data_IF_286251480398
#
_entry.id   IF_286251480398
#
_cell.length_a   1.000
_cell.length_b   1.000
_cell.length_c   1.000
_cell.angle_alpha   90.00
_cell.angle_beta   90.00
_cell.angle_gamma   90.00
#
_symmetry.space_group_name_H-M   'P 1'
#
loop_
_entity.id
_entity.type
_entity.pdbx_description
1 polymer ?
#
# COMPACT_ATOMS: atom_id res chain seq x y z
N UNK A 1 4.25 -0.91 -35.47
CA UNK A 1 3.70 -0.02 -34.51
C UNK A 1 3.87 -0.96 -33.24
N UNK A 2 4.25 -0.13 -32.21
CA UNK A 2 4.47 -0.39 -31.09
C UNK A 2 3.13 -0.36 -30.39
N UNK A 3 2.09 -0.54 -29.19
CA UNK A 3 0.80 -0.28 -28.82
C UNK A 3 1.49 1.10 -27.56
N UNK A 4 0.74 1.64 -27.27
CA UNK A 4 0.85 2.98 -26.71
C UNK A 4 0.60 2.19 -25.29
N UNK A 5 1.15 2.67 -24.40
CA UNK A 5 1.21 1.81 -22.96
C UNK A 5 -0.18 2.76 -22.41
N UNK A 6 -1.43 2.01 -21.89
CA UNK A 6 -2.02 2.37 -21.22
C UNK A 6 -2.28 2.88 -19.89
N UNK A 7 -2.16 4.19 -18.82
CA UNK A 7 -2.07 4.47 -17.88
C UNK A 7 -2.92 3.85 -17.22
N UNK A 8 -2.41 2.90 -15.90
CA UNK A 8 -3.47 2.18 -15.26
C UNK A 8 -4.35 3.56 -14.22
N UNK A 9 -5.32 3.27 -13.66
CA UNK A 9 -6.35 4.33 -13.50
C UNK A 9 -7.39 3.75 -12.34
N UNK A 10 -7.06 4.13 -11.67
CA UNK A 10 -7.96 3.66 -9.54
C UNK A 10 -9.46 4.66 -10.01
N UNK A 11 -10.30 3.64 -9.31
CA UNK A 11 -12.14 4.73 -9.60
C UNK A 11 -12.07 5.94 -8.43
N UNK A 12 -12.71 7.26 -8.67
CA UNK A 12 -12.66 7.88 -7.52
C UNK A 12 -14.36 7.74 -7.03
N UNK A 13 -14.60 8.20 -5.90
CA UNK A 13 -15.91 7.86 -5.34
C UNK A 13 -16.40 9.35 -5.64
N UNK A 14 -17.75 9.37 -6.27
CA UNK A 14 -18.63 10.13 -6.89
C UNK A 14 -18.42 9.83 -8.51
N UNK A 15 -17.34 9.70 -9.20
CA UNK A 15 -17.15 9.65 -10.58
C UNK A 15 -15.96 10.23 -10.50
N UNK A 16 -15.04 9.63 -11.40
CA UNK A 16 -14.06 10.15 -12.17
C UNK A 16 -13.03 8.93 -12.03
N UNK A 17 -11.81 9.37 -12.98
CA UNK A 17 -10.83 7.83 -12.76
C UNK A 17 -8.95 8.45 -12.23
N UNK A 18 -8.37 8.36 -11.25
CA UNK A 18 -7.67 8.90 -10.93
C UNK A 18 -6.39 7.73 -11.92
N UNK A 19 -5.45 8.51 -12.39
CA UNK A 19 -4.22 8.43 -13.00
C UNK A 19 -2.89 7.63 -12.26
N UNK A 20 -2.61 6.40 -11.98
CA UNK A 20 -1.23 6.06 -11.22
C UNK A 20 -0.20 6.36 -11.80
N UNK A 21 0.86 7.30 -11.20
CA UNK A 21 2.34 7.79 -11.53
C UNK A 21 2.89 6.89 -11.23
N UNK A 22 3.13 6.50 -9.68
CA UNK A 22 3.99 5.71 -9.37
C UNK A 22 3.25 4.98 -7.60
N UNK A 23 3.74 4.11 -7.41
CA UNK A 23 3.26 3.34 -6.35
C UNK A 23 4.37 2.99 -5.44
N UNK A 24 4.66 4.33 -4.14
CA UNK A 24 5.44 3.60 -3.32
C UNK A 24 4.56 2.91 -2.06
N UNK A 25 5.77 2.41 -1.53
CA UNK A 25 5.06 1.74 -0.08
C UNK A 25 6.22 1.95 1.33
N UNK A 26 5.76 1.95 2.19
CA UNK A 26 6.31 2.55 3.57
C UNK A 26 6.62 1.08 4.52
N UNK A 27 8.08 0.48 4.45
CA UNK A 27 8.46 -0.79 5.18
C UNK A 27 8.09 -0.23 6.38
N UNK A 28 7.68 -1.40 7.36
CA UNK A 28 7.67 -1.32 8.94
C UNK A 28 7.26 -0.19 9.36
N UNK A 29 5.94 0.36 9.09
CA UNK A 29 5.64 1.49 9.69
C UNK A 29 4.46 0.92 10.93
N UNK A 30 4.11 0.28 11.15
CA UNK A 30 3.27 -0.49 12.62
C UNK A 30 4.44 -1.25 13.38
N UNK A 31 4.40 -0.40 14.61
CA UNK A 31 5.40 -1.26 15.91
C UNK A 31 5.51 -2.60 15.79
N UNK A 32 3.98 -2.74 15.84
CA UNK A 32 3.80 -4.58 16.44
C UNK A 32 4.02 -5.35 14.89
N UNK A 33 4.07 -4.77 13.73
CA UNK A 33 4.30 -5.41 12.50
C UNK A 33 5.70 -5.57 12.40
N UNK A 34 6.46 -4.39 13.17
CA UNK A 34 7.82 -4.70 13.05
C UNK A 34 8.51 -5.61 14.09
N UNK A 35 7.77 -5.58 15.29
CA UNK A 35 8.25 -7.26 16.00
C UNK A 35 7.64 -8.04 15.88
N UNK A 36 6.83 -8.70 14.95
CA UNK A 36 6.02 -9.84 13.92
C UNK A 36 6.97 -10.35 13.06
N UNK A 37 8.06 -9.11 12.46
CA UNK A 37 9.15 -9.52 11.23
C UNK A 37 10.51 -9.35 12.10
N UNK A 38 10.70 -9.46 13.08
CA UNK A 38 11.72 -9.70 14.06
C UNK A 38 12.55 -8.51 14.05
N UNK A 39 12.03 -7.00 14.20
CA UNK A 39 12.81 -6.11 13.98
C UNK A 39 12.05 -4.94 15.16
N UNK A 40 13.17 -4.46 15.53
CA UNK A 40 12.69 -3.46 17.05
C UNK A 40 11.51 -2.68 16.53
N UNK A 41 10.77 -2.04 17.38
CA UNK A 41 10.26 -0.74 17.20
C UNK A 41 10.76 0.01 18.07
N UNK A 42 10.67 1.16 17.10
CA UNK A 42 11.28 2.48 18.08
C UNK A 42 10.13 2.65 19.34
N UNK A 43 11.03 3.29 20.52
CA UNK A 43 10.25 3.51 21.80
C UNK A 43 10.18 4.79 21.81
N UNK A 44 10.46 5.59 20.83
CA UNK A 44 10.05 7.01 20.59
C UNK A 44 10.33 7.50 19.07
N UNK A 45 9.87 9.10 18.86
CA UNK A 45 9.60 9.18 17.44
C UNK A 45 11.18 9.83 17.08
N UNK A 46 12.11 9.99 18.55
CA UNK A 46 13.54 10.06 17.78
C UNK A 46 14.22 9.16 17.57
N UNK A 47 13.69 8.15 17.66
CA UNK A 47 14.36 6.66 17.84
C UNK A 47 14.05 5.81 16.48
N UNK A 48 12.74 6.60 15.45
CA UNK A 48 12.29 5.89 14.25
C UNK A 48 13.55 5.70 13.56
N UNK A 49 14.77 6.66 13.81
CA UNK A 49 15.77 6.07 12.40
C UNK A 49 14.74 7.10 11.14
N UNK A 50 15.47 6.04 9.87
CA UNK A 50 14.66 6.29 8.91
C UNK A 50 13.52 5.28 8.10
N UNK A 51 12.42 6.16 7.58
CA UNK A 51 11.74 5.10 7.04
C UNK A 51 11.92 4.17 5.61
N UNK A 52 11.92 2.98 5.95
CA UNK A 52 11.84 2.17 4.62
C UNK A 52 11.45 2.22 3.33
N UNK A 53 11.44 2.79 2.43
CA UNK A 53 11.21 2.95 0.97
C UNK A 53 10.89 1.96 0.35
N UNK A 54 10.13 1.34 -0.74
CA UNK A 54 10.31 0.33 -1.89
C UNK A 54 8.90 0.70 -2.91
N UNK A 55 9.06 -0.02 -4.14
CA UNK A 55 8.27 0.60 -5.20
C UNK A 55 7.85 -0.56 -5.72
N UNK A 56 6.21 -0.42 -6.21
CA UNK A 56 5.50 -1.06 -6.77
C UNK A 56 5.46 -0.24 -8.56
N UNK A 57 5.53 -1.22 -9.45
CA UNK A 57 4.98 -0.59 -11.03
C UNK A 57 3.47 0.13 -10.87
N UNK A 58 3.21 1.16 -11.47
CA UNK A 58 1.94 1.70 -11.41
C UNK A 58 1.12 0.83 -12.26
N UNK A 59 0.88 0.33 -13.07
CA UNK A 59 0.67 -0.69 -13.48
C UNK A 59 0.29 -2.68 -12.70
N UNK A 60 0.86 -2.49 -11.37
CA UNK A 60 0.44 -3.34 -10.54
C UNK A 60 -1.36 -3.29 -9.53
N UNK A 61 -1.55 -2.21 -9.83
CA UNK A 61 -3.18 -1.89 -9.36
C UNK A 61 -4.04 -2.80 -9.97
N UNK A 62 -4.96 -3.45 -9.19
CA UNK A 62 -5.88 -4.34 -9.69
C UNK A 62 -7.39 -3.49 -8.34
N UNK A 63 -8.09 -2.68 -9.79
CA UNK A 63 -9.55 -1.92 -9.56
C UNK A 63 -10.45 -3.40 -8.77
N UNK A 64 -10.71 -4.24 -9.83
CA UNK A 64 -11.93 -5.21 -9.81
C UNK A 64 -12.35 -6.44 -8.86
N UNK A 65 -10.91 -6.22 -8.01
CA UNK A 65 -10.91 -7.22 -6.88
C UNK A 65 -10.30 -8.75 -7.16
N UNK A 66 -10.35 -8.81 -8.23
CA UNK A 66 -9.89 -10.32 -9.22
C UNK A 66 -8.65 -10.22 -9.48
N UNK A 67 -7.67 -10.93 -8.16
CA UNK A 67 -6.30 -11.01 -7.92
C UNK A 67 -5.72 -12.35 -8.33
N UNK A 68 -4.89 -12.67 -9.62
CA UNK A 68 -4.13 -13.40 -9.81
C UNK A 68 -3.14 -14.06 -9.05
N UNK A 69 -3.37 -15.58 -8.40
CA UNK A 69 -2.81 -16.14 -7.66
C UNK A 69 -0.81 -15.75 -8.29
N UNK A 70 0.26 -15.25 -8.33
CA UNK A 70 1.44 -15.00 -9.05
C UNK A 70 2.22 -15.97 -9.26
N UNK A 71 2.73 -16.43 -10.55
CA UNK A 71 4.35 -17.26 -10.56
C UNK A 71 5.18 -17.05 -9.89
N UNK A 72 6.06 -17.96 -9.82
CA UNK A 72 7.34 -18.35 -8.86
C UNK A 72 7.25 -18.00 -7.89
N UNK A 73 6.18 -18.27 -6.52
CA UNK A 73 5.73 -18.33 -5.28
C UNK A 73 5.06 -19.54 -4.90
N UNK A 74 5.09 -19.83 -3.67
CA UNK A 74 4.15 -20.71 -2.85
C UNK A 74 4.10 -19.66 -1.56
N UNK A 75 4.31 -18.62 -1.57
CA UNK A 75 4.03 -18.14 -0.05
C UNK A 75 3.47 -16.38 -0.48
N UNK A 76 2.34 -16.80 -1.32
CA UNK A 76 1.50 -15.24 -1.37
C UNK A 76 1.26 -14.51 0.14
N UNK A 77 1.55 -13.39 0.81
CA UNK A 77 0.60 -12.96 1.62
C UNK A 77 0.04 -11.29 1.52
N UNK A 78 -0.81 -11.63 2.22
CA UNK A 78 -1.64 -10.02 2.29
C UNK A 78 -0.86 -9.05 3.75
N UNK A 79 -1.23 -8.22 2.84
CA UNK A 79 -0.80 -6.63 3.98
C UNK A 79 -1.32 -5.62 3.34
N UNK A 80 -2.49 -5.63 4.85
CA UNK A 80 -3.60 -4.38 4.49
C UNK A 80 -3.19 -3.11 4.86
N UNK A 81 -3.25 -2.15 3.89
CA UNK A 81 -2.41 -0.55 4.04
C UNK A 81 -3.26 0.60 3.81
N UNK A 82 -3.25 1.62 4.24
CA UNK A 82 -3.58 2.69 3.99
C UNK A 82 -3.17 3.28 3.27
N UNK A 83 -4.05 3.93 1.86
CA UNK A 83 -3.17 4.38 0.75
C UNK A 83 -3.42 5.64 0.38
N UNK A 84 -2.84 6.41 0.15
CA UNK A 84 -2.84 8.38 0.08
C UNK A 84 -2.32 8.23 -1.32
N UNK A 85 -3.61 8.72 -2.23
CA UNK A 85 -3.64 9.60 -3.24
C UNK A 85 -2.96 10.86 -3.49
N UNK A 86 -2.46 11.52 -4.24
CA UNK A 86 -1.53 12.30 -4.55
C UNK A 86 -2.28 13.24 -5.68
N UNK A 87 -2.80 14.66 -5.25
CA UNK A 87 -3.63 15.08 -6.63
C UNK A 87 -2.62 16.10 -7.12
N UNK A 88 -1.86 16.99 -6.61
CA UNK A 88 -0.88 17.78 -6.82
C UNK A 88 0.77 17.20 -6.85
N UNK A 89 1.49 18.17 -7.64
CA UNK A 89 3.11 18.05 -7.50
C UNK A 89 3.19 18.95 -6.26
N UNK A 90 4.34 18.26 -5.57
CA UNK A 90 4.94 19.04 -5.60
C UNK A 90 6.26 20.15 -5.58
N UNK A 91 5.91 21.23 -4.81
CA UNK A 91 6.89 22.23 -5.22
C UNK A 91 8.55 21.55 -5.09
N UNK A 92 9.42 22.02 -5.86
CA UNK A 92 10.82 21.35 -5.99
C UNK A 92 11.40 22.13 -4.93
N UNK A 93 12.30 21.05 -4.08
CA UNK A 93 13.11 20.73 -2.60
C UNK A 93 11.91 19.69 -1.70
N UNK A 94 12.61 20.29 -0.36
CA UNK A 94 11.82 19.25 0.38
C UNK A 94 10.63 19.69 1.36
N UNK A 95 9.37 18.81 1.32
CA UNK A 95 8.22 19.12 0.77
C UNK A 95 8.31 19.90 2.92
N UNK A 96 7.98 20.76 3.36
CA UNK A 96 7.41 20.80 4.49
C UNK A 96 6.61 20.25 5.31
N UNK A 97 6.47 20.05 6.27
CA UNK A 97 5.27 18.33 6.93
C UNK A 97 3.62 19.65 6.89
N UNK A 98 3.66 20.43 7.26
CA UNK A 98 2.52 21.19 7.40
C UNK A 98 1.84 21.73 6.28
N UNK A 99 3.09 21.29 4.73
CA UNK A 99 2.14 21.57 3.73
C UNK A 99 2.11 20.19 3.17
N UNK A 100 2.17 19.00 3.42
CA UNK A 100 1.99 17.63 2.98
C UNK A 100 0.68 17.24 2.62
N UNK A 101 -0.37 17.42 3.66
CA UNK A 101 -1.47 17.90 3.27
C UNK A 101 -2.47 18.36 1.98
N UNK A 102 -1.63 19.45 1.74
CA UNK A 102 -2.20 19.96 0.56
C UNK A 102 -2.38 19.24 -0.66
N UNK A 103 -1.03 18.53 -0.80
CA UNK A 103 -1.06 17.88 -1.67
C UNK A 103 -1.95 15.85 -1.80
N UNK A 104 -2.88 15.70 -0.75
CA UNK A 104 -3.47 14.96 -0.94
C UNK A 104 -4.79 15.09 -1.21
N UNK A 105 -5.30 14.19 -2.52
CA UNK A 105 -6.21 13.97 -2.89
C UNK A 105 -7.36 13.47 -2.47
N UNK A 106 -7.01 11.94 -1.88
CA UNK A 106 -7.90 11.36 -1.11
C UNK A 106 -7.18 9.84 -0.60
N UNK A 107 -7.93 9.23 -0.03
CA UNK A 107 -7.64 7.64 0.61
C UNK A 107 -7.87 6.41 -0.36
N UNK A 108 -7.32 5.66 -0.02
CA UNK A 108 -8.09 4.38 -0.22
C UNK A 108 -7.78 3.05 0.59
N UNK A 109 -7.98 1.75 0.79
CA UNK A 109 -7.42 0.74 0.98
C UNK A 109 -7.32 -0.33 0.22
N UNK A 110 -5.78 -0.73 0.56
CA UNK A 110 -5.24 -1.78 -0.76
C UNK A 110 -4.76 -2.50 0.18
N UNK A 111 -3.74 -3.48 -0.59
CA UNK A 111 -3.25 -4.29 0.10
C UNK A 111 -2.00 -4.14 -0.62
N UNK A 112 -0.94 -4.55 -0.43
CA UNK A 112 0.53 -4.96 -0.23
C UNK A 112 1.08 -5.95 -0.26
N UNK A 113 0.23 -6.79 -1.82
CA UNK A 113 0.76 -8.42 -1.81
C UNK A 113 2.38 -8.53 -1.64
N UNK A 114 2.74 -9.71 -1.09
CA UNK A 114 4.12 -10.27 -0.87
C UNK A 114 4.66 -11.42 -1.63
N UNK A 115 5.08 -11.58 -2.04
CA UNK A 115 5.83 -13.06 -2.44
C UNK A 115 7.00 -12.89 -1.07
N UNK A 116 6.32 -13.85 -0.11
CA UNK A 116 6.99 -13.74 1.50
C UNK A 116 8.58 -14.71 1.21
N UNK A 117 8.26 -15.70 0.45
CA UNK A 117 9.38 -16.84 0.01
C UNK A 117 10.77 -16.11 -0.19
N UNK A 118 10.13 -15.08 -1.80
CA UNK A 118 11.25 -14.30 -2.33
C UNK A 118 11.84 -13.28 -1.67
N UNK A 119 11.23 -12.83 -0.49
CA UNK A 119 11.31 -11.11 0.21
C UNK A 119 12.01 -11.81 1.29
N UNK A 120 12.04 -12.97 1.61
CA UNK A 120 12.67 -13.53 3.01
C UNK A 120 14.14 -14.04 2.15
N UNK A 121 14.44 -14.43 0.92
CA UNK A 121 15.41 -14.74 0.47
C UNK A 121 16.82 -13.38 0.03
N UNK A 122 15.45 -12.78 0.00
CA UNK A 122 16.27 -11.21 -0.45
C UNK A 122 16.64 -10.36 0.68
N UNK A 123 15.82 -10.71 1.60
CA UNK A 123 16.85 -10.24 3.54
C UNK A 123 17.86 -11.03 3.77
N UNK A 124 17.83 -12.23 3.43
CA UNK A 124 18.46 -12.75 4.16
C UNK A 124 20.25 -12.57 3.15
N UNK A 125 20.32 -12.31 2.12
CA UNK A 125 21.14 -12.06 0.91
C UNK A 125 21.56 -10.48 1.08
N UNK A 126 20.83 -9.55 1.35
CA UNK A 126 20.76 -8.28 1.45
C UNK A 126 20.46 -7.79 -0.24
N UNK A 127 19.66 -8.37 -0.71
CA UNK A 127 19.64 -8.29 -2.26
C UNK A 127 18.01 -7.13 -2.06
N UNK A 128 17.73 -6.74 -3.04
CA UNK A 128 16.93 -5.71 -3.67
C UNK A 128 15.32 -6.31 -3.15
N UNK A 129 14.43 -5.84 -2.89
CA UNK A 129 12.95 -6.85 -2.66
C UNK A 129 11.85 -6.60 -4.25
N UNK A 130 12.20 -6.16 -4.83
CA UNK A 130 11.73 -5.67 -6.27
C UNK A 130 11.06 -7.14 -6.44
N UNK A 131 11.75 -7.93 -6.59
CA UNK A 131 10.86 -9.83 -7.15
C UNK A 131 10.03 -10.42 -5.88
N UNK A 132 9.86 -9.71 -4.51
CA UNK A 132 9.08 -9.83 -3.48
C UNK A 132 7.97 -8.74 -3.73
N UNK A 133 8.13 -7.49 -4.01
CA UNK A 133 7.28 -6.51 -3.77
C UNK A 133 6.33 -6.19 -5.41
N UNK A 134 7.34 -6.14 -6.04
CA UNK A 134 6.76 -5.26 -7.62
C UNK A 134 6.83 -6.30 -8.54
N UNK A 135 5.40 -6.59 -8.58
CA UNK A 135 5.29 -7.85 -9.46
C UNK A 135 3.80 -7.51 -10.04
N UNK A 136 3.54 -8.41 -11.29
CA UNK A 136 2.08 -7.75 -11.32
C UNK A 136 0.79 -8.37 -10.73
N UNK A 137 -0.07 -6.99 -10.44
CA UNK A 137 -1.23 -7.89 -10.09
C UNK A 137 -0.88 -7.35 -8.36
N UNK A 138 0.36 -6.70 -7.86
CA UNK A 138 0.38 -6.64 -6.76
C UNK A 138 -0.25 -5.75 -5.74
N UNK A 139 -0.88 -4.74 -6.38
CA UNK A 139 -1.52 -3.39 -5.51
C UNK A 139 -3.05 -3.44 -5.69
N UNK A 140 -3.69 -4.47 -5.36
CA UNK A 140 -5.24 -4.55 -5.05
C UNK A 140 -5.62 -3.35 -4.64
N UNK A 141 -6.28 -2.45 -4.83
CA UNK A 141 -7.14 -0.94 -4.03
C UNK A 141 -7.99 -0.78 -4.18
N UNK A 142 -8.71 -0.20 -3.48
CA UNK A 142 -10.42 0.14 -3.54
C UNK A 142 -10.56 1.38 -4.64
N UNK A 143 -11.87 2.40 -4.73
CA UNK A 143 -11.99 3.14 -4.91
C UNK A 143 -11.39 3.90 -3.92
N UNK A 144 -10.70 5.31 -4.51
CA UNK A 144 -10.32 6.38 -3.98
C UNK A 144 -11.53 7.52 -3.89
N UNK A 145 -11.39 8.00 -2.01
CA UNK A 145 -12.58 8.30 -1.41
C UNK A 145 -11.61 9.94 -1.26
N UNK A 146 -11.94 10.95 -1.77
CA UNK A 146 -11.47 12.67 -1.62
C UNK A 146 -11.89 12.70 -0.79
N UNK A 147 -10.67 13.61 -0.37
CA UNK A 147 -10.49 13.96 1.52
C UNK A 147 -11.37 14.47 1.51
N UNK A 148 -12.18 15.61 1.20
CA UNK A 148 -13.46 16.34 1.27
C UNK A 148 -14.01 15.42 2.16
N UNK A 149 -14.61 14.14 1.49
CA UNK A 149 -15.28 13.00 2.04
C UNK A 149 -14.73 12.40 3.57
N UNK A 150 -13.66 12.59 3.74
CA UNK A 150 -13.20 12.12 4.76
C UNK A 150 -13.35 12.79 5.63
N UNK A 151 -13.16 12.40 6.92
CA UNK A 151 -13.15 12.96 8.52
C UNK A 151 -12.17 12.57 9.25
N UNK A 152 -11.59 12.97 10.47
CA UNK A 152 -10.85 11.90 11.56
C UNK A 152 -10.34 10.67 10.95
N UNK A 153 -9.44 11.18 10.03
CA UNK A 153 -8.19 9.94 9.45
C UNK A 153 -8.11 9.53 10.98
N UNK A 154 -6.95 10.28 11.86
CA UNK A 154 -6.34 9.65 13.29
C UNK A 154 -7.27 8.71 13.80
N UNK A 155 -8.44 8.80 13.67
CA UNK A 155 -9.23 7.87 14.84
C UNK A 155 -9.66 6.91 13.55
N UNK A 156 -9.61 6.44 12.35
CA UNK A 156 -9.55 5.02 12.07
C UNK A 156 -8.70 4.28 12.09
N UNK A 157 -9.31 3.20 11.38
CA UNK A 157 -8.76 1.75 11.38
C UNK A 157 -8.54 1.47 10.51
N UNK A 158 -7.55 0.11 9.98
CA UNK A 158 -7.78 -0.81 8.79
C UNK A 158 -7.97 -2.22 9.40
N UNK A 159 -8.57 -2.86 8.99
CA UNK A 159 -9.16 -4.37 9.28
C UNK A 159 -9.08 -5.26 7.68
N UNK A 160 -8.50 -5.97 7.88
CA UNK A 160 -8.60 -7.31 6.65
C UNK A 160 -9.33 -8.89 7.38
N UNK A 161 -10.24 -9.11 6.77
CA UNK A 161 -11.02 -10.26 6.52
C UNK A 161 -10.60 -11.36 5.65
N UNK A 162 -10.14 -12.63 5.65
CA UNK A 162 -10.09 -13.50 4.95
C UNK A 162 -11.43 -14.89 5.12
N UNK A 163 -11.93 -15.00 4.23
CA UNK A 163 -13.07 -16.11 4.24
C UNK A 163 -13.78 -15.96 5.65
N UNK A 164 -14.22 -14.23 5.84
CA UNK A 164 -15.04 -13.81 6.62
C UNK A 164 -13.80 -13.86 8.12
N UNK A 165 -13.06 -14.45 8.35
CA UNK A 165 -12.09 -14.36 9.34
C UNK A 165 -11.14 -13.12 9.38
N UNK A 166 -11.46 -12.33 10.35
CA UNK A 166 -10.59 -10.84 10.92
C UNK A 166 -9.21 -11.78 11.11
N UNK A 167 -8.12 -11.18 9.98
CA UNK A 167 -6.44 -11.42 10.10
C UNK A 167 -6.03 -10.28 10.66
N UNK A 168 -5.86 -9.20 10.33
CA UNK A 168 -5.43 -7.76 10.37
C UNK A 168 -6.51 -6.79 11.11
N UNK A 169 -5.55 -6.04 11.86
CA UNK A 169 -6.66 -5.02 12.39
C UNK A 169 -5.62 -3.95 13.00
N UNK A 170 -5.79 -2.83 13.04
CA UNK A 170 -4.54 -1.96 13.63
C UNK A 170 -5.13 -0.26 13.24
N UNK A 171 -4.85 0.32 14.35
CA UNK A 171 -5.56 1.85 14.30
C UNK A 171 -4.58 2.74 13.57
N UNK A 172 -5.26 3.65 12.49
CA UNK A 172 -4.13 4.32 12.18
C UNK A 172 -3.42 5.84 12.83
N UNK A 173 -3.39 5.65 14.20
CA UNK A 173 -2.47 6.48 15.65
C UNK A 173 -1.58 5.63 15.71
N UNK A 174 -1.40 3.82 15.32
CA UNK A 174 -0.32 3.54 15.86
C UNK A 174 0.63 3.49 14.53
N UNK A 175 0.62 4.03 13.54
CA UNK A 175 1.43 4.36 12.42
C UNK A 175 3.01 5.18 13.16
N UNK A 176 4.06 4.37 13.01
CA UNK A 176 5.19 4.96 13.10
C UNK A 176 5.84 6.36 12.53
N UNK A 177 5.25 6.17 11.88
CA UNK A 177 5.48 7.66 10.45
C UNK A 177 4.39 7.81 10.00
N UNK A 178 3.30 8.77 10.69
CA UNK A 178 2.15 9.60 9.90
C UNK A 178 2.26 10.03 8.99
N UNK A 179 1.34 10.58 7.92
CA UNK A 179 1.15 10.73 6.35
C UNK A 179 2.25 11.91 6.04
N UNK A 180 1.78 13.15 6.98
CA UNK A 180 3.03 14.26 6.49
C UNK A 180 4.15 13.28 7.07
N UNK A 181 4.66 13.20 7.74
CA UNK A 181 6.19 12.45 8.35
C UNK A 181 6.58 11.68 6.51
N UNK A 182 5.96 10.78 6.05
CA UNK A 182 6.00 10.31 4.99
C UNK A 182 6.45 11.10 3.71
N UNK A 183 5.20 11.51 3.94
CA UNK A 183 5.18 12.78 2.73
C UNK A 183 6.41 14.05 2.67
N UNK A 184 6.83 13.98 3.71
CA UNK A 184 8.36 14.86 3.92
C UNK A 184 9.27 14.34 3.84
N UNK A 185 9.89 12.91 4.13
CA UNK A 185 10.49 12.03 3.86
C UNK A 185 11.08 11.40 2.30
N UNK A 186 9.53 11.13 1.65
CA UNK A 186 9.82 10.82 0.13
C UNK A 186 9.91 11.90 -0.85
N UNK A 187 9.65 13.56 -0.53
CA UNK A 187 9.98 14.46 -0.68
C UNK A 187 11.72 15.11 -0.59
N UNK A 188 12.66 14.42 0.22
CA UNK A 188 13.81 14.46 0.13
C UNK A 188 14.53 13.60 -0.83
N UNK A 189 13.91 12.49 -0.96
CA UNK A 189 14.17 11.82 -2.11
C UNK A 189 13.65 11.77 -3.68
N UNK A 190 12.44 12.02 -3.80
CA UNK A 190 11.76 12.06 -5.04
C UNK A 190 10.76 13.23 -5.07
N UNK A 191 10.93 13.42 -6.53
CA UNK A 191 9.76 14.74 -6.99
C UNK A 191 8.28 14.12 -7.13
N UNK A 192 7.94 14.47 -5.43
CA UNK A 192 6.23 13.63 -6.12
C UNK A 192 5.68 14.56 -7.07
N UNK A 193 4.33 13.45 -6.88
CA UNK A 193 3.51 14.38 -8.10
C UNK A 193 2.34 13.52 -8.29
N UNK A 194 1.24 14.37 -8.62
CA UNK A 194 0.02 14.18 -9.20
C UNK A 194 0.09 12.85 -9.60
N UNK A 195 -1.02 12.31 -9.34
CA UNK A 195 -0.82 10.12 -9.43
C UNK A 195 -0.08 9.74 -8.69
N UNK A 196 0.67 9.87 -7.92
CA UNK A 196 1.98 9.51 -7.20
C UNK A 196 0.43 9.16 -6.07
N UNK A 197 0.59 7.45 -5.18
CA UNK A 197 0.48 6.69 -4.23
C UNK A 197 1.37 6.39 -3.75
N UNK A 198 0.60 6.20 -2.33
CA UNK A 198 1.83 6.08 -0.92
C UNK A 198 0.74 5.15 -0.84
N UNK A 199 1.43 3.87 -0.03
CA UNK A 199 0.85 2.45 0.55
C UNK A 199 1.66 2.80 2.05
N UNK A 200 0.69 2.94 3.41
CA UNK A 200 1.73 3.34 4.23
C UNK A 200 2.30 2.31 5.62
N UNK A 201 2.26 1.39 4.87
CA UNK A 201 2.50 -0.09 5.71
C UNK A 201 1.48 -0.62 6.57
N UNK A 202 1.80 -1.78 6.75
CA UNK A 202 0.86 -2.77 7.55
C UNK A 202 0.73 -2.94 9.03
N UNK A 203 -0.45 -3.23 9.86
CA UNK A 203 -0.64 -3.84 10.93
C UNK A 203 -0.31 -5.06 11.12
N UNK A 204 -0.20 -5.85 12.11
CA UNK A 204 0.50 -7.22 12.33
C UNK A 204 -0.56 -7.88 11.82
N UNK A 205 -0.57 -9.71 12.16
CA UNK A 205 -1.43 -10.28 11.23
C UNK A 205 -1.44 -11.03 10.00
N UNK A 206 0.11 -10.70 9.77
CA UNK A 206 0.66 -11.03 7.50
C UNK A 206 0.11 -12.59 7.62
N UNK A 207 -0.52 -12.82 6.78
CA UNK A 207 -0.43 -14.59 6.14
C UNK A 207 -0.91 -14.81 4.74
N UNK A 208 -0.51 -16.25 4.82
CA UNK A 208 -0.58 -16.68 3.63
C UNK A 208 -2.03 -16.24 2.82
N UNK A 209 -2.14 -16.33 1.39
CA UNK A 209 -3.59 -16.44 0.89
C UNK A 209 -3.57 -17.25 -0.13
N UNK A 210 -4.55 -18.11 -0.44
CA UNK A 210 -4.29 -19.41 -1.12
C UNK A 210 -5.34 -18.74 -2.51
N UNK A 211 -5.15 -19.84 -3.39
CA UNK A 211 -6.22 -20.03 -4.61
C UNK A 211 -7.85 -20.03 -3.71
N UNK A 212 -8.95 -19.04 -4.36
CA UNK A 212 -9.87 -19.46 -4.07
C UNK A 212 -10.39 -18.57 -2.74
N UNK A 213 -9.70 -18.19 -2.14
CA UNK A 213 -9.30 -16.89 -1.34
C UNK A 213 -10.68 -15.81 -1.01
N UNK A 214 -11.32 -15.41 -0.41
CA UNK A 214 -11.81 -14.19 -0.64
C UNK A 214 -11.38 -13.32 0.58
N UNK A 215 -11.15 -12.04 0.27
CA UNK A 215 -11.09 -11.04 1.09
C UNK A 215 -11.66 -9.79 1.39
N UNK A 216 -11.84 -9.32 2.55
CA UNK A 216 -12.30 -7.74 2.90
C UNK A 216 -11.31 -7.12 3.48
N UNK A 217 -10.93 -6.00 2.60
CA UNK A 217 -10.27 -4.85 3.25
C UNK A 217 -10.82 -3.65 3.76
N UNK A 218 -10.80 -3.00 5.04
CA UNK A 218 -11.63 -2.55 5.29
C UNK A 218 -10.40 -0.74 5.51
N UNK A 219 -10.62 0.47 5.18
CA UNK A 219 -10.57 1.58 5.88
C UNK A 219 -11.81 1.84 7.01
N UNK A 220 -11.78 1.37 8.12
CA UNK A 220 -13.30 1.57 8.28
C UNK A 220 -13.91 2.54 8.98
N UNK A 221 -15.26 2.75 8.02
CA UNK A 221 -16.03 3.68 7.69
C UNK A 221 -16.36 4.82 6.53
N UNK A 222 -14.88 4.53 6.05
CA UNK A 222 -14.79 5.11 4.68
C UNK A 222 -15.10 4.15 3.65
N UNK A 223 -14.46 2.73 3.54
CA UNK A 223 -14.53 2.21 2.18
C UNK A 223 -13.74 1.16 2.56
N UNK A 224 -14.29 0.26 1.28
CA UNK A 224 -13.69 -1.49 1.27
C UNK A 224 -13.41 -1.99 -0.07
N UNK A 225 -12.55 -2.49 0.12
CA UNK A 225 -12.37 -3.19 -1.17
C UNK A 225 -12.51 -5.03 -0.76
N UNK A 226 -13.40 -5.32 -1.68
CA UNK A 226 -13.63 -6.44 -1.92
C UNK A 226 -13.08 -7.33 -3.26
N UNK A 227 -12.64 -8.81 -2.96
CA UNK A 227 -11.89 -9.15 -3.92
C UNK A 227 -11.94 -10.81 -3.64
N UNK A 228 -10.88 -11.57 -4.39
CA UNK A 228 -10.65 -12.63 -4.37
C UNK A 228 -9.46 -13.33 -4.88
N UNK A 229 -8.79 -14.24 -4.66
CA UNK A 229 -7.58 -15.00 -5.23
C UNK A 229 -7.90 -15.89 -6.22
N UNK A 230 -7.55 -15.66 -7.51
CA UNK A 230 -7.89 -16.46 -8.54
C UNK A 230 -6.60 -17.60 -8.74
N UNK A 231 -6.82 -18.74 -9.45
CA UNK A 231 -5.93 -19.06 -10.13
C UNK A 231 -4.81 -18.44 -11.26
N UNK A 232 -3.53 -18.85 -11.17
CA UNK A 232 -2.47 -18.50 -12.07
C UNK A 232 -2.75 -17.68 -13.23
N UNK A 233 -3.04 -17.01 -14.11
CA UNK A 233 -2.96 -16.59 -15.43
C UNK A 233 -1.90 -17.63 -16.61
N UNK A 234 -2.36 -18.65 -17.15
CA UNK A 234 -1.83 -19.87 -18.47
C UNK A 234 -1.04 -18.53 -18.74
N UNK A 235 0.89 -18.93 -18.54
CA UNK A 235 1.64 -18.10 -18.68
C UNK A 235 1.61 -18.88 -20.81
N UNK A 236 1.35 -17.94 -21.58
CA UNK A 236 1.57 -17.80 -22.70
C UNK A 236 2.96 -18.42 -23.36
#
# INVERSE_FOLDING_TARGET
>A
MLPVAVTPHVPVRGGGAFPVHRIYCVGRNFADHAREMGASAPASPAERGRPVFFLKPADAVVVDGLVPYPPGTNELHHEVELVVALGRDAAPGELARSSAQSLVFGYAVGLDLTRRDLQAEAKAKSLPWDIGKAFDASAPISEIVPVAETSDMGARSLTLRINDERRQHGALSDLIWNVDDILHELSKLYALRAGDLVFMGTPAGVGALHVGDRFVASLDGIVELHGHIAPPVASH
#
